data_IF_406032218745
#
_entry.id   IF_406032218745
#
_cell.length_a   1.000
_cell.length_b   1.000
_cell.length_c   1.000
_cell.angle_alpha   90.00
_cell.angle_beta   90.00
_cell.angle_gamma   90.00
#
_symmetry.space_group_name_H-M   'P 1'
#
loop_
_entity.id
_entity.type
_entity.pdbx_description
1 polymer ?
#
# COMPACT_ATOMS: atom_id res chain seq x y z
N UNK A 1 -2.79 2.04 14.62
CA UNK A 1 -3.24 1.41 15.55
C UNK A 1 -3.01 -0.13 15.82
N UNK A 2 -3.03 -1.13 14.74
CA UNK A 2 -2.53 -2.01 14.56
C UNK A 2 -0.90 -2.01 15.05
N UNK A 3 -0.21 -1.60 14.30
CA UNK A 3 1.23 -1.85 14.46
C UNK A 3 1.82 -1.12 16.20
N UNK A 4 0.70 0.00 16.63
CA UNK A 4 1.12 -0.20 17.88
C UNK A 4 0.88 -1.20 18.81
N UNK A 5 -1.07 -2.01 18.66
CA UNK A 5 -0.82 -3.15 19.65
C UNK A 5 0.15 -3.80 19.67
N UNK A 6 0.58 -4.67 18.17
CA UNK A 6 1.51 -5.56 17.96
C UNK A 6 2.74 -5.42 18.75
N UNK A 7 3.06 -4.25 18.87
CA UNK A 7 4.69 -3.76 19.92
C UNK A 7 4.03 -3.76 21.33
N UNK A 8 3.01 -3.51 21.35
CA UNK A 8 2.96 -2.85 22.96
C UNK A 8 1.79 -4.37 23.90
N UNK A 9 2.78 -5.41 23.82
CA UNK A 9 1.81 -6.77 24.22
C UNK A 9 1.18 -6.36 25.95
N UNK A 10 1.89 -5.82 26.28
CA UNK A 10 1.61 -5.34 27.87
C UNK A 10 0.34 -4.53 27.90
N UNK A 11 -0.41 -3.89 26.85
CA UNK A 11 -1.20 -3.00 26.81
C UNK A 11 -2.77 -3.77 26.46
N UNK A 12 -2.53 -5.41 26.67
CA UNK A 12 -3.51 -6.46 26.06
C UNK A 12 -3.72 -7.77 25.98
N UNK A 13 -4.57 -8.58 26.87
CA UNK A 13 -4.45 -9.61 27.32
C UNK A 13 -4.33 -10.74 25.99
N UNK A 14 -3.61 -10.27 24.85
CA UNK A 14 -3.23 -11.43 24.06
C UNK A 14 -1.48 -11.68 24.02
N UNK A 15 -1.93 -13.06 24.26
CA UNK A 15 -0.13 -13.52 24.04
C UNK A 15 0.36 -13.21 22.51
N UNK A 16 1.06 -12.11 22.61
CA UNK A 16 2.39 -11.70 21.43
C UNK A 16 1.69 -12.19 19.89
N UNK A 17 1.42 -11.04 19.83
CA UNK A 17 0.60 -10.81 18.13
C UNK A 17 1.55 -11.13 17.38
N UNK A 18 1.91 -12.60 16.54
CA UNK A 18 2.32 -12.89 15.75
C UNK A 18 2.75 -12.59 14.33
N UNK A 19 3.66 -12.81 13.68
CA UNK A 19 3.89 -12.12 12.29
C UNK A 19 4.86 -11.12 12.22
N UNK A 20 4.60 -10.98 10.93
CA UNK A 20 5.72 -8.91 10.54
C UNK A 20 4.48 -7.80 11.27
N UNK A 21 5.53 -6.99 11.07
CA UNK A 21 4.69 -5.54 10.85
C UNK A 21 3.77 -5.23 10.24
N UNK A 22 2.96 -4.63 10.97
CA UNK A 22 1.20 -4.05 10.06
C UNK A 22 1.60 -3.19 9.56
N UNK A 23 1.24 -3.16 8.28
CA UNK A 23 1.88 -1.64 7.36
C UNK A 23 0.81 -1.50 6.27
N UNK A 24 0.48 -0.46 5.72
CA UNK A 24 -0.22 -0.06 5.03
C UNK A 24 0.87 0.37 3.61
N UNK A 25 0.09 -0.04 2.35
CA UNK A 25 0.76 0.19 1.38
C UNK A 25 0.31 1.49 0.09
N UNK A 26 0.70 2.61 -0.05
CA UNK A 26 -0.14 3.08 -0.93
C UNK A 26 0.36 3.58 -2.58
N UNK A 27 -0.63 2.37 -3.61
CA UNK A 27 -0.01 1.83 -4.44
C UNK A 27 -1.06 2.35 -5.52
N UNK A 28 -0.65 3.75 -5.66
CA UNK A 28 -1.93 4.18 -6.88
C UNK A 28 -1.67 5.00 -7.81
N UNK A 29 -0.48 4.84 -8.70
CA UNK A 29 0.40 5.30 -9.51
C UNK A 29 1.93 6.08 -9.63
N UNK A 30 2.68 5.98 -10.67
CA UNK A 30 3.79 7.34 -10.62
C UNK A 30 3.37 8.75 -10.51
N UNK A 31 2.28 9.13 -10.62
CA UNK A 31 2.18 10.55 -10.98
C UNK A 31 1.78 10.93 -9.02
N UNK A 32 1.58 10.12 -8.61
CA UNK A 32 1.21 10.23 -7.00
C UNK A 32 2.17 9.84 -5.81
N UNK A 33 3.24 8.67 -6.66
CA UNK A 33 4.12 8.11 -5.48
C UNK A 33 5.17 7.73 -6.65
N UNK A 34 6.19 7.93 -5.62
CA UNK A 34 7.49 6.92 -6.23
C UNK A 34 7.67 5.75 -6.93
N UNK A 35 7.86 5.46 -7.74
CA UNK A 35 8.04 4.07 -8.57
C UNK A 35 9.02 3.26 -7.74
N UNK A 36 10.68 3.66 -7.96
CA UNK A 36 11.21 3.46 -6.94
C UNK A 36 12.71 3.87 -6.00
N UNK A 37 12.97 4.07 -5.26
CA UNK A 37 14.51 4.82 -4.00
C UNK A 37 15.01 5.56 -4.66
N UNK A 38 15.67 5.49 -6.10
CA UNK A 38 16.02 6.70 -6.60
C UNK A 38 15.15 7.84 -6.87
N UNK A 39 14.28 7.63 -7.47
CA UNK A 39 12.99 8.62 -7.96
C UNK A 39 12.78 9.02 -6.51
N UNK A 40 12.30 8.74 -5.58
CA UNK A 40 12.04 9.04 -3.86
C UNK A 40 13.25 9.89 -3.46
N UNK A 41 14.15 9.31 -3.55
CA UNK A 41 15.47 10.39 -3.15
C UNK A 41 15.34 11.47 -3.72
N UNK A 42 15.70 11.39 -4.85
CA UNK A 42 15.41 12.81 -6.10
C UNK A 42 14.34 13.70 -5.77
N UNK A 43 13.43 13.12 -5.45
CA UNK A 43 11.92 14.38 -5.31
C UNK A 43 12.01 14.55 -3.99
N UNK A 44 12.76 14.04 -3.21
CA UNK A 44 12.13 14.38 -1.18
C UNK A 44 13.69 15.45 -2.00
N UNK A 45 15.13 15.39 -2.29
CA UNK A 45 15.58 16.41 -2.74
C UNK A 45 15.04 17.75 -3.36
N UNK A 46 14.52 17.53 -4.64
CA UNK A 46 13.47 18.82 -5.09
C UNK A 46 12.33 19.40 -3.94
N UNK A 47 11.68 18.36 -2.89
CA UNK A 47 10.79 18.55 -2.14
C UNK A 47 11.57 19.83 -1.27
N UNK A 48 12.80 19.24 -0.33
CA UNK A 48 13.42 20.19 0.28
C UNK A 48 13.86 21.51 -0.20
N UNK A 49 14.53 21.84 -1.33
CA UNK A 49 14.50 22.53 -2.40
C UNK A 49 13.68 23.45 -2.43
N UNK A 50 12.52 23.31 -2.12
CA UNK A 50 11.07 23.99 -3.01
C UNK A 50 10.83 23.54 -4.40
N UNK A 51 11.65 23.05 -5.22
CA UNK A 51 11.57 22.97 -6.40
C UNK A 51 9.88 22.21 -7.03
N UNK A 52 9.44 21.54 -6.26
CA UNK A 52 8.23 20.92 -6.12
C UNK A 52 7.31 21.14 -5.48
N UNK A 53 5.98 21.60 -5.51
CA UNK A 53 4.85 21.08 -4.58
C UNK A 53 4.09 19.73 -3.98
N UNK A 54 3.97 19.96 -2.96
CA UNK A 54 3.67 18.70 -2.40
C UNK A 54 4.60 17.49 -1.51
N UNK A 55 4.12 16.94 -0.24
CA UNK A 55 5.33 16.04 -0.21
C UNK A 55 4.96 14.73 -0.89
N UNK A 56 6.04 14.57 -1.75
CA UNK A 56 6.31 13.17 -2.67
C UNK A 56 5.84 12.12 -2.31
N UNK A 57 6.02 11.62 -0.63
CA UNK A 57 5.26 10.63 0.47
C UNK A 57 4.27 10.56 1.02
N UNK A 58 3.41 11.67 -0.01
CA UNK A 58 2.10 11.68 0.23
C UNK A 58 1.49 12.49 2.09
N UNK A 59 2.27 11.84 2.60
CA UNK A 59 2.53 11.93 4.20
C UNK A 59 2.86 13.40 4.91
N UNK A 60 1.35 14.14 5.07
CA UNK A 60 2.01 15.29 5.55
C UNK A 60 1.47 15.99 7.21
N UNK A 61 1.22 14.82 7.54
CA UNK A 61 0.96 14.34 8.86
C UNK A 61 1.09 12.97 9.57
N UNK A 62 1.29 13.01 10.87
CA UNK A 62 1.18 11.65 11.45
C UNK A 62 0.09 11.41 12.04
N UNK A 63 -0.25 9.90 11.16
CA UNK A 63 -1.10 9.27 11.58
C UNK A 63 -1.90 8.92 12.75
N UNK A 64 -0.95 8.89 13.72
CA UNK A 64 -0.99 8.70 15.29
C UNK A 64 -1.19 9.69 16.06
N UNK A 65 -0.07 10.97 15.62
CA UNK A 65 -0.09 11.62 16.59
C UNK A 65 -0.57 13.42 16.04
N UNK A 66 -0.62 13.71 15.06
CA UNK A 66 -0.77 14.41 13.96
C UNK A 66 -0.12 15.61 13.79
N UNK A 67 1.47 14.98 14.59
CA UNK A 67 2.81 15.62 14.33
C UNK A 67 2.97 16.24 12.34
N UNK A 68 2.91 17.60 12.40
CA UNK A 68 3.35 17.87 10.65
C UNK A 68 4.33 17.26 9.97
N UNK A 69 4.33 16.70 9.15
CA UNK A 69 5.59 16.07 8.40
C UNK A 69 5.74 17.02 7.14
N UNK A 70 7.35 17.06 6.69
CA UNK A 70 7.21 17.64 5.24
C UNK A 70 8.77 19.19 5.91
N UNK A 71 8.34 20.11 5.18
CA UNK A 71 9.33 21.48 5.05
C UNK A 71 9.16 22.39 6.09
N UNK A 72 9.88 22.93 6.84
CA UNK A 72 9.59 24.00 7.83
C UNK A 72 10.99 24.60 7.60
N UNK A 73 10.25 25.93 8.18
CA UNK A 73 11.19 27.05 8.12
C UNK A 73 11.81 27.65 9.62
N UNK A 74 13.32 27.96 9.86
CA UNK A 74 12.85 28.71 10.89
C UNK A 74 14.45 29.53 10.66
N UNK A 75 13.96 30.59 11.33
CA UNK A 75 14.85 32.07 10.53
C UNK A 75 14.56 31.89 8.93
N UNK A 76 15.91 31.68 8.54
CA UNK A 76 16.45 31.72 6.71
C UNK A 76 16.91 30.64 6.73
N UNK A 77 16.61 29.44 7.53
CA UNK A 77 16.79 28.13 6.88
C UNK A 77 15.56 27.24 6.98
N UNK A 78 15.52 26.15 6.00
CA UNK A 78 14.68 25.62 5.32
C UNK A 78 15.08 23.90 6.05
N UNK A 79 14.15 23.35 6.48
CA UNK A 79 14.69 21.89 7.14
C UNK A 79 13.42 21.14 6.97
N UNK A 80 13.41 19.91 6.57
CA UNK A 80 12.63 18.71 6.32
C UNK A 80 12.58 18.16 7.64
N UNK A 81 11.52 17.54 7.60
CA UNK A 81 11.23 16.65 9.05
C UNK A 81 10.48 15.42 8.74
N UNK A 82 10.32 14.21 9.61
CA UNK A 82 9.48 13.51 9.16
C UNK A 82 9.70 12.56 8.16
N UNK A 83 11.00 12.99 7.48
CA UNK A 83 11.78 11.65 6.32
C UNK A 83 13.13 11.89 7.03
N UNK A 84 13.50 10.81 6.64
CA UNK A 84 15.44 9.97 6.28
C UNK A 84 15.56 10.45 5.19
N UNK A 85 17.03 10.49 5.04
CA UNK A 85 18.28 10.22 4.34
C UNK A 85 18.63 8.89 3.82
N UNK A 86 17.61 7.52 4.46
CA UNK A 86 18.54 6.69 4.60
C UNK A 86 18.88 6.07 2.85
N UNK A 87 20.10 5.91 2.85
CA UNK A 87 21.17 5.45 1.57
C UNK A 87 20.71 4.02 1.12
N UNK A 88 20.81 3.55 1.87
CA UNK A 88 20.58 1.54 2.33
C UNK A 88 19.32 1.76 1.79
N UNK A 89 18.35 1.80 3.06
CA UNK A 89 16.62 1.09 2.53
C UNK A 89 15.91 1.55 1.98
N UNK A 90 16.57 3.32 1.20
CA UNK A 90 15.67 4.02 0.89
C UNK A 90 14.77 5.25 1.92
N UNK A 91 14.66 6.07 1.65
CA UNK A 91 13.57 6.98 2.65
C UNK A 91 12.69 6.16 3.00
N UNK A 92 12.47 6.60 4.70
CA UNK A 92 11.22 6.42 5.55
C UNK A 92 10.76 7.39 5.67
N UNK A 93 9.60 6.97 6.11
CA UNK A 93 8.29 8.20 6.85
C UNK A 93 8.61 7.75 8.65
N UNK A 94 8.47 8.73 9.28
CA UNK A 94 8.76 9.20 11.04
C UNK A 94 8.32 10.06 11.39
N UNK A 95 7.83 9.73 12.78
CA UNK A 95 7.40 11.22 13.03
C UNK A 95 8.26 11.93 13.38
N UNK A 96 7.84 13.03 13.49
CA UNK A 96 8.89 14.45 13.61
C UNK A 96 9.01 14.67 15.23
N UNK A 97 7.56 14.21 16.15
CA UNK A 97 7.89 14.26 17.61
C UNK A 97 8.80 12.97 18.11
N UNK A 98 9.66 13.56 19.18
CA UNK A 98 10.68 12.67 19.87
C UNK A 98 9.77 11.60 20.77
N UNK A 99 8.88 12.16 21.41
CA UNK A 99 7.92 11.44 22.04
C UNK A 99 6.66 10.39 21.51
N UNK A 100 6.89 10.40 20.24
CA UNK A 100 5.68 9.69 19.60
C UNK A 100 6.73 8.08 19.30
N UNK A 101 5.32 7.00 19.57
CA UNK A 101 6.18 6.06 19.17
C UNK A 101 6.40 5.72 17.64
N UNK A 102 6.56 6.37 16.91
CA UNK A 102 6.74 6.11 15.16
C UNK A 102 7.61 6.99 14.55
N UNK A 103 8.77 7.74 15.49
CA UNK A 103 9.45 9.02 15.06
C UNK A 103 11.02 8.10 15.32
N UNK A 104 11.20 6.80 15.31
CA UNK A 104 12.45 6.16 15.28
C UNK A 104 12.51 5.98 14.07
N UNK A 105 14.07 5.93 13.25
CA UNK A 105 14.74 5.61 11.90
C UNK A 105 14.89 4.25 11.93
N UNK A 106 14.58 3.38 12.39
CA UNK A 106 14.75 2.25 12.58
C UNK A 106 13.36 1.69 11.92
N UNK A 107 13.04 1.20 10.59
CA UNK A 107 12.13 0.60 10.00
C UNK A 107 10.64 0.64 10.89
N UNK A 108 11.30 -1.00 12.10
CA UNK A 108 10.23 -1.55 12.73
C UNK A 108 9.52 -0.49 13.55
N UNK A 109 10.25 0.81 13.79
CA UNK A 109 9.31 1.97 14.96
C UNK A 109 9.45 2.99 14.15
N UNK A 110 9.19 3.29 12.70
CA UNK A 110 9.13 4.02 11.79
C UNK A 110 7.63 4.68 11.35
N UNK A 111 6.85 5.41 10.90
CA UNK A 111 5.45 5.11 10.67
C UNK A 111 5.34 3.81 9.12
N UNK A 112 4.18 3.03 9.91
CA UNK A 112 3.75 1.81 8.86
C UNK A 112 3.29 2.65 7.94
N UNK A 113 3.83 3.28 7.08
CA UNK A 113 2.96 3.43 5.69
C UNK A 113 4.30 3.38 4.60
N UNK A 114 4.01 2.80 3.49
CA UNK A 114 4.89 2.72 2.62
C UNK A 114 4.35 3.04 1.24
N UNK A 115 5.29 4.05 0.61
CA UNK A 115 4.03 4.25 -0.70
C UNK A 115 5.08 4.14 -2.06
N UNK A 116 6.89 3.87 -1.53
CA UNK A 116 7.73 3.65 -2.81
C UNK A 116 6.98 1.93 -3.58
N UNK A 117 6.86 2.36 -4.67
CA UNK A 117 6.66 0.40 -5.48
C UNK A 117 7.67 -0.05 -5.13
N UNK A 118 9.09 0.13 -5.20
CA UNK A 118 10.02 -0.63 -4.91
C UNK A 118 10.14 -1.60 -3.82
N UNK A 119 9.78 -0.78 -2.57
CA UNK A 119 9.65 -1.13 -1.40
C UNK A 119 8.02 -1.73 -1.25
N UNK A 120 7.32 -1.17 -1.53
CA UNK A 120 5.70 -2.04 -1.06
C UNK A 120 6.44 -3.57 -1.84
N UNK A 121 6.62 -3.91 -3.28
CA UNK A 121 7.36 -5.06 -3.61
C UNK A 121 8.38 -6.11 -2.66
N UNK A 122 8.97 -5.53 -2.37
CA UNK A 122 10.26 -6.07 -1.26
C UNK A 122 9.81 -6.11 0.16
N UNK A 123 8.67 -5.45 0.82
CA UNK A 123 8.28 -5.51 2.02
C UNK A 123 6.71 -5.55 1.56
N UNK A 124 5.66 -6.37 1.42
CA UNK A 124 4.61 -6.50 0.94
C UNK A 124 3.82 -6.31 2.15
N UNK A 125 3.03 -4.56 2.16
CA UNK A 125 2.40 -4.44 3.45
C UNK A 125 0.92 -5.48 3.71
N UNK A 126 0.50 -5.06 4.81
CA UNK A 126 -0.71 -5.95 5.12
C UNK A 126 -1.90 -5.13 4.72
N UNK A 127 -2.44 -4.52 3.96
CA UNK A 127 -3.00 -3.90 3.66
C UNK A 127 -2.62 -2.68 2.78
N UNK A 128 -2.74 -2.99 1.32
CA UNK A 128 -2.87 -1.87 0.25
C UNK A 128 -3.84 -1.21 -0.10
N UNK A 129 -3.60 0.13 -0.55
CA UNK A 129 -4.44 0.71 -1.01
C UNK A 129 -4.12 0.91 -3.10
N UNK A 130 -4.66 0.74 -3.57
CA UNK A 130 -4.79 0.74 -5.24
C UNK A 130 -5.55 1.06 -5.75
N UNK A 131 -5.43 1.74 -7.27
CA UNK A 131 -6.40 2.23 -7.99
C UNK A 131 -6.37 1.18 -9.09
N UNK A 132 -7.44 1.16 -10.11
CA UNK A 132 -8.20 0.68 -11.41
C UNK A 132 -6.20 0.51 -12.16
N UNK A 133 -6.02 1.84 -12.19
CA UNK A 133 -5.08 2.05 -13.28
C UNK A 133 -3.48 1.40 -13.05
N UNK A 134 -3.40 1.09 -11.68
CA UNK A 134 -2.21 0.78 -10.82
C UNK A 134 -2.56 -1.06 -11.49
N UNK A 135 -3.10 -1.53 -10.77
CA UNK A 135 -3.69 -2.82 -11.13
C UNK A 135 -3.66 -3.49 -12.51
N UNK A 136 -3.51 -2.43 -13.78
CA UNK A 136 -3.41 -2.65 -14.89
C UNK A 136 -2.42 -3.11 -14.92
N UNK A 137 -1.14 -2.87 -14.27
CA UNK A 137 0.32 -2.55 -14.36
C UNK A 137 0.78 -4.27 -14.34
N UNK A 138 -0.11 -5.44 -13.57
CA UNK A 138 0.58 -6.18 -13.37
C UNK A 138 0.89 -7.48 -14.09
N UNK A 139 0.36 -6.90 -14.82
CA UNK A 139 1.02 -7.87 -16.38
C UNK A 139 2.34 -7.50 -16.82
N UNK A 140 2.91 -6.20 -16.82
CA UNK A 140 4.03 -5.47 -16.90
C UNK A 140 5.14 -5.37 -16.01
N UNK A 141 4.15 -6.07 -14.39
CA UNK A 141 5.28 -5.67 -13.71
C UNK A 141 5.39 -7.06 -12.58
N UNK A 142 6.35 -7.85 -13.14
CA UNK A 142 6.20 -9.56 -12.35
C UNK A 142 6.21 -9.16 -10.85
N UNK A 143 7.63 -8.39 -10.25
CA UNK A 143 7.76 -7.64 -9.14
C UNK A 143 6.48 -7.78 -8.19
N UNK A 144 5.62 -6.97 -9.12
CA UNK A 144 3.75 -7.10 -7.92
C UNK A 144 3.37 -7.95 -7.82
N UNK A 145 3.81 -9.33 -7.63
CA UNK A 145 3.18 -10.52 -7.47
C UNK A 145 3.16 -10.73 -6.06
N UNK A 146 4.60 -9.94 -5.70
CA UNK A 146 5.08 -10.09 -4.22
C UNK A 146 3.47 -9.69 -3.48
N UNK A 147 2.49 -9.08 -3.56
CA UNK A 147 1.28 -8.83 -3.10
C UNK A 147 0.42 -9.31 -3.08
N UNK A 148 0.71 -10.35 -3.62
CA UNK A 148 0.08 -11.69 -3.38
C UNK A 148 0.59 -13.06 -3.32
N UNK A 149 1.93 -12.92 -2.37
CA UNK A 149 2.65 -14.12 -1.87
C UNK A 149 3.61 -14.46 -2.66
N UNK A 150 3.92 -14.17 -4.41
CA UNK A 150 4.93 -14.85 -5.23
C UNK A 150 5.90 -14.52 -4.95
N UNK A 151 6.99 -15.18 -4.90
CA UNK A 151 8.17 -14.55 -5.38
C UNK A 151 8.54 -15.40 -6.36
N UNK A 152 9.45 -14.39 -6.98
CA UNK A 152 9.65 -14.50 -8.59
C UNK A 152 11.35 -15.29 -8.41
N UNK A 153 12.00 -16.51 -9.05
CA UNK A 153 12.66 -17.25 -8.94
C UNK A 153 13.38 -16.91 -10.45
N UNK A 154 14.91 -17.03 -10.80
CA UNK A 154 15.44 -16.83 -12.18
C UNK A 154 14.33 -15.87 -12.81
N UNK A 155 13.57 -15.13 -12.91
CA UNK A 155 13.18 -14.31 -13.69
C UNK A 155 12.27 -14.76 -14.75
N UNK A 156 11.71 -15.99 -14.42
CA UNK A 156 10.95 -16.96 -15.29
C UNK A 156 9.94 -17.90 -14.52
N UNK A 157 10.45 -18.00 -12.76
CA UNK A 157 9.21 -19.09 -12.42
C UNK A 157 8.53 -18.31 -10.99
N UNK A 158 7.50 -18.79 -10.31
CA UNK A 158 7.16 -18.36 -9.22
C UNK A 158 6.83 -18.85 -8.29
N UNK A 159 7.00 -18.64 -6.98
CA UNK A 159 7.12 -19.82 -5.86
C UNK A 159 5.62 -18.47 -4.51
N UNK A 160 4.98 -20.05 -4.73
CA UNK A 160 3.79 -19.38 -3.27
C UNK A 160 4.39 -19.00 -2.06
N UNK A 161 4.65 -18.22 -1.84
CA UNK A 161 5.66 -18.06 0.14
C UNK A 161 4.84 -17.33 0.87
N UNK A 162 3.82 -16.87 0.90
CA UNK A 162 2.81 -16.20 1.75
C UNK A 162 0.93 -16.77 1.34
N UNK A 163 0.30 -16.38 2.02
CA UNK A 163 -1.06 -16.47 1.85
C UNK A 163 -1.16 -15.26 0.69
N UNK A 164 -2.06 -15.66 -0.30
CA UNK A 164 -2.44 -14.03 -1.11
C UNK A 164 -3.90 -13.60 -0.01
N UNK A 165 -3.96 -12.40 -0.69
CA UNK A 165 -5.03 -11.53 0.08
C UNK A 165 -6.33 -11.91 0.16
N UNK A 166 -7.19 -11.91 1.12
CA UNK A 166 -8.11 -12.69 1.29
C UNK A 166 -9.41 -11.77 1.20
N UNK A 167 -9.38 -10.82 1.06
CA UNK A 167 -10.28 -9.36 1.40
C UNK A 167 -9.93 -8.25 0.21
N UNK A 168 -10.74 -8.09 -0.50
CA UNK A 168 -10.51 -7.35 -1.33
C UNK A 168 -11.76 -6.30 -1.14
N UNK A 169 -11.55 -4.90 -0.92
CA UNK A 169 -12.53 -3.69 -0.61
C UNK A 169 -12.48 -2.93 -1.61
N UNK A 170 -13.77 -2.40 -2.77
CA UNK A 170 -13.72 -1.74 -3.53
C UNK A 170 -14.14 -0.47 -3.50
N UNK A 171 -14.06 0.63 -3.59
CA UNK A 171 -14.74 1.75 -2.80
C UNK A 171 -15.75 2.43 -4.29
N UNK A 172 -16.54 3.13 -4.47
CA UNK A 172 -17.14 3.72 -5.73
C UNK A 172 -17.58 2.75 -6.52
N UNK A 173 -17.65 1.41 -6.62
CA UNK A 173 -18.28 0.38 -7.73
C UNK A 173 -19.33 0.76 -9.23
N UNK A 174 -20.00 2.30 -8.68
CA UNK A 174 -20.82 2.84 -9.53
C UNK A 174 -19.95 3.61 -10.70
N UNK A 175 -18.76 3.93 -10.22
CA UNK A 175 -17.72 4.39 -11.46
C UNK A 175 -17.23 3.31 -12.57
N UNK A 176 -17.63 2.01 -11.77
CA UNK A 176 -17.29 0.92 -13.04
C UNK A 176 -18.33 0.53 -13.94
N UNK A 177 -18.58 1.78 -14.49
CA UNK A 177 -19.94 1.37 -15.44
C UNK A 177 -19.45 1.90 -16.69
N UNK A 178 -20.34 1.18 -18.06
CA UNK A 178 -19.67 1.95 -19.55
C UNK A 178 -18.49 0.62 -19.94
N UNK A 179 -17.49 1.27 -21.03
CA UNK A 179 -16.20 0.93 -21.21
C UNK A 179 -15.29 0.65 -20.09
N UNK A 180 -15.51 1.60 -19.38
CA UNK A 180 -14.55 1.42 -18.38
C UNK A 180 -14.84 -0.06 -17.84
N UNK A 181 -15.97 -0.21 -17.31
CA UNK A 181 -16.40 -1.27 -16.61
C UNK A 181 -16.01 -2.54 -16.97
N UNK A 182 -15.75 -2.77 -18.53
CA UNK A 182 -15.84 -4.26 -19.05
C UNK A 182 -14.00 -3.78 -18.85
N UNK A 183 -13.25 -3.33 -18.76
CA UNK A 183 -11.78 -3.44 -18.84
C UNK A 183 -11.40 -3.98 -17.44
N UNK A 184 -12.17 -2.91 -16.17
CA UNK A 184 -11.84 -3.00 -15.15
C UNK A 184 -12.91 -4.76 -14.53
N UNK A 185 -13.91 -5.46 -15.13
CA UNK A 185 -13.85 -6.46 -15.34
C UNK A 185 -12.80 -7.76 -15.40
N UNK A 186 -12.20 -7.57 -16.53
CA UNK A 186 -11.11 -8.56 -17.24
C UNK A 186 -9.59 -8.69 -15.73
N UNK A 187 -9.99 -6.96 -15.25
CA UNK A 187 -8.77 -6.90 -14.22
C UNK A 187 -8.72 -7.93 -13.01
N UNK A 188 -10.42 -7.54 -12.47
CA UNK A 188 -10.62 -8.37 -11.44
C UNK A 188 -10.80 -9.84 -11.21
N UNK A 189 -11.16 -10.66 -12.85
CA UNK A 189 -10.98 -11.74 -12.57
C UNK A 189 -9.75 -12.34 -12.79
N UNK A 190 -9.00 -11.45 -12.91
CA UNK A 190 -7.08 -11.51 -12.99
C UNK A 190 -6.67 -12.13 -11.43
N UNK A 191 -6.83 -10.37 -10.65
CA UNK A 191 -7.09 -10.36 -8.86
C UNK A 191 -7.77 -11.42 -8.63
N UNK A 192 -8.81 -11.51 -8.65
CA UNK A 192 -9.06 -12.78 -7.88
C UNK A 192 -8.87 -13.94 -8.25
N UNK A 193 -8.02 -14.72 -9.42
CA UNK A 193 -7.60 -15.19 -9.74
C UNK A 193 -5.93 -15.66 -8.76
N UNK A 194 -5.65 -14.50 -8.91
CA UNK A 194 -4.25 -14.48 -7.90
C UNK A 194 -4.61 -14.21 -6.85
N UNK A 195 -5.37 -14.02 -5.49
CA UNK A 195 -5.85 -14.40 -5.07
C UNK A 195 -6.72 -15.52 -4.59
N UNK A 196 -6.85 -16.25 -5.30
CA UNK A 196 -7.69 -17.50 -5.27
C UNK A 196 -6.08 -18.56 -4.42
N UNK A 197 -6.47 -19.52 -3.53
CA UNK A 197 -5.30 -20.27 -3.30
C UNK A 197 -6.16 -21.65 -3.80
N UNK A 198 -5.54 -22.75 -4.26
CA UNK A 198 -6.42 -24.16 -4.25
C UNK A 198 -5.36 -25.05 -3.12
N UNK A 199 -5.99 -25.77 -2.34
CA UNK A 199 -5.78 -26.61 -1.24
C UNK A 199 -6.75 -27.74 -0.99
N UNK A 200 -6.03 -29.32 -1.39
CA UNK A 200 -6.48 -29.87 -1.37
C UNK A 200 -8.14 -30.29 -2.39
N UNK A 201 -7.70 -29.39 -3.40
CA UNK A 201 -9.07 -29.57 -4.61
C UNK A 201 -9.93 -28.53 -3.71
N UNK A 202 -9.61 -27.77 -3.22
CA UNK A 202 -10.44 -26.73 -2.52
C UNK A 202 -9.99 -25.67 -2.87
N UNK A 203 -10.76 -25.04 -3.90
CA UNK A 203 -10.51 -23.21 -4.26
C UNK A 203 -11.41 -22.43 -2.93
N UNK A 204 -10.46 -21.74 -2.44
CA UNK A 204 -10.46 -20.81 -1.64
C UNK A 204 -10.43 -19.38 -2.11
N UNK A 205 -11.24 -18.58 -2.57
CA UNK A 205 -11.73 -16.92 -3.38
C UNK A 205 -11.29 -15.97 -2.60
N UNK A 206 -10.89 -15.12 -2.30
CA UNK A 206 -11.18 -14.06 -1.59
C UNK A 206 -12.49 -13.12 -1.88
N UNK A 207 -12.96 -13.16 -0.26
CA UNK A 207 -14.01 -11.96 0.35
C UNK A 207 -13.81 -10.86 -0.26
N UNK A 208 -14.71 -10.45 -1.47
CA UNK A 208 -15.14 -8.67 -2.26
C UNK A 208 -16.35 -8.36 -1.22
N UNK A 209 -16.26 -7.06 -0.67
CA UNK A 209 -16.65 -6.47 -0.45
C UNK A 209 -16.59 -5.07 -1.06
N UNK A 210 -17.97 -4.26 -2.15
CA UNK A 210 -17.88 -2.87 -2.67
C UNK A 210 -19.04 -2.17 -1.91
N UNK A 211 -18.36 -1.17 -1.96
CA UNK A 211 -19.29 0.11 -1.85
C UNK A 211 -19.90 0.64 -3.28
N UNK A 212 -21.16 1.08 -2.80
CA UNK A 212 -21.79 1.89 -4.14
C UNK A 212 -22.65 2.81 -3.66
N UNK A 213 -22.70 3.75 -4.29
CA UNK A 213 -24.14 4.90 -4.10
C UNK A 213 -25.33 4.19 -4.82
N UNK A 214 -26.29 4.93 -4.08
CA UNK A 214 -27.55 4.21 -4.57
C UNK A 214 -28.12 4.16 -5.80
N UNK A 215 -27.93 2.83 -6.42
CA UNK A 215 -28.34 3.28 -8.35
C UNK A 215 -29.27 1.91 -8.17
N UNK A 216 -29.84 2.60 -9.10
CA UNK A 216 -31.05 1.18 -9.77
C UNK A 216 -30.36 -0.02 -10.31
N UNK A 217 -29.98 -1.24 -9.71
CA UNK A 217 -29.34 -2.56 -10.50
C UNK A 217 -28.00 -2.87 -10.01
N UNK A 218 -27.78 -2.45 -8.68
CA UNK A 218 -26.62 -2.98 -8.03
C UNK A 218 -26.34 -3.96 -8.06
N UNK A 219 -27.10 -5.13 -7.96
CA UNK A 219 -27.15 -6.53 -7.87
C UNK A 219 -26.46 -7.23 -9.43
N UNK A 220 -27.17 -5.99 -10.25
CA UNK A 220 -26.62 -6.43 -12.25
C UNK A 220 -25.32 -5.86 -12.22
N UNK A 221 -24.77 -5.05 -11.62
CA UNK A 221 -23.86 -4.62 -11.29
C UNK A 221 -22.81 -5.56 -11.10
N UNK A 222 -23.11 -6.20 -9.65
CA UNK A 222 -22.24 -7.21 -9.12
C UNK A 222 -22.01 -8.23 -10.29
N UNK A 223 -23.11 -8.71 -10.43
CA UNK A 223 -22.99 -9.71 -11.47
C UNK A 223 -21.99 -9.30 -12.86
N UNK A 224 -22.12 -8.05 -13.09
CA UNK A 224 -21.54 -8.46 -14.11
C UNK A 224 -20.28 -7.95 -14.02
N UNK A 225 -19.58 -7.55 -12.88
CA UNK A 225 -18.62 -7.32 -12.61
C UNK A 225 -17.43 -8.41 -12.01
N UNK A 226 -18.32 -8.88 -11.32
CA UNK A 226 -17.78 -10.27 -9.84
C UNK A 226 -17.88 -11.35 -10.29
N UNK A 227 -19.36 -11.40 -11.57
CA UNK A 227 -19.93 -13.05 -11.91
C UNK A 227 -20.15 -13.36 -10.33
N UNK A 228 -20.89 -12.68 -9.49
CA UNK A 228 -21.39 -13.07 -8.12
C UNK A 228 -22.53 -12.87 -7.57
N UNK A 229 -23.49 -13.33 -6.86
CA UNK A 229 -24.32 -12.82 -6.15
C UNK A 229 -24.46 -12.62 -4.37
#
# INVERSE_FOLDING_TARGET
AMEFLRRHTDLHKQSGIKGDRFSLGLWIGGSATPNNIKASTRQIKEFKEGTIEGNPLVLTDCPWCRAKIGRFKRFRKTFLRGINEDKTEGPLLLCPDSSCDFGSDNRNLSIPVEVIDQRIYMYPPSVIISTADKLALLAYRPKAGSLFGRKFINNAEYKQIFRPPQLIIQDELHLISGPLGTMYAVYEGIIESLCSEINDNIVTKPKIIASTATIRNAEEQVKSVYARS
#
